data_IF_112927513206
#
_entry.id   IF_112927513206
#
_cell.length_a   1.000
_cell.length_b   1.000
_cell.length_c   1.000
_cell.angle_alpha   90.00
_cell.angle_beta   90.00
_cell.angle_gamma   90.00
#
_symmetry.space_group_name_H-M   'P 1'
#
loop_
_entity.id
_entity.type
_entity.pdbx_description
1 polymer ?
#
# COMPACT_ATOMS: atom_id res chain seq x y z
N UNK A 1 20.17 -16.11 5.18
CA UNK A 1 20.71 -17.23 4.63
C UNK A 1 21.11 -17.60 5.96
N UNK A 2 21.60 -19.68 5.39
CA UNK A 2 21.79 -20.06 6.72
C UNK A 2 23.16 -20.86 6.21
N UNK A 3 24.30 -20.49 6.88
CA UNK A 3 25.75 -21.52 6.85
C UNK A 3 25.55 -22.83 7.28
N UNK A 4 25.92 -23.66 6.69
CA UNK A 4 26.20 -25.72 7.08
C UNK A 4 26.90 -25.34 8.07
N UNK A 5 26.19 -26.64 9.43
CA UNK A 5 27.39 -26.38 10.44
C UNK A 5 28.39 -27.61 10.12
N UNK A 6 28.16 -28.72 9.30
CA UNK A 6 28.71 -29.30 8.74
C UNK A 6 30.52 -28.81 7.41
N UNK A 7 29.66 -28.16 6.71
CA UNK A 7 30.56 -27.83 5.73
C UNK A 7 31.00 -26.35 5.22
N UNK A 8 30.33 -25.28 6.13
CA UNK A 8 30.61 -23.95 5.77
C UNK A 8 29.55 -23.17 5.08
N UNK A 9 29.12 -23.89 3.87
CA UNK A 9 28.02 -23.68 2.70
C UNK A 9 27.08 -22.40 2.98
N UNK A 10 27.01 -21.19 2.49
CA UNK A 10 25.83 -20.31 2.08
C UNK A 10 24.49 -20.89 1.66
N UNK A 11 23.54 -21.43 2.25
CA UNK A 11 22.78 -22.04 1.80
C UNK A 11 21.22 -21.01 2.10
N UNK A 12 20.49 -21.41 0.72
CA UNK A 12 18.86 -20.20 1.05
C UNK A 12 18.31 -20.63 2.30
N UNK A 13 17.44 -19.88 2.73
CA UNK A 13 16.73 -19.67 4.05
C UNK A 13 15.73 -21.30 3.83
N UNK A 14 14.88 -21.23 3.06
CA UNK A 14 13.96 -22.08 2.38
C UNK A 14 14.21 -23.64 2.64
N UNK A 15 15.90 -24.15 2.36
CA UNK A 15 16.49 -25.23 2.45
C UNK A 15 16.37 -25.73 3.84
N UNK A 16 15.84 -26.84 3.74
CA UNK A 16 16.21 -27.87 5.10
C UNK A 16 17.34 -28.56 4.88
N UNK A 17 17.79 -28.71 3.96
CA UNK A 17 19.49 -29.67 3.34
C UNK A 17 20.49 -28.71 2.98
N UNK A 18 21.70 -28.95 3.37
CA UNK A 18 22.82 -28.12 2.41
C UNK A 18 22.64 -28.47 0.66
N UNK A 19 22.90 -27.95 -0.14
CA UNK A 19 23.18 -28.24 -1.43
C UNK A 19 24.30 -28.89 -1.58
N UNK A 20 25.23 -28.53 -0.96
CA UNK A 20 26.55 -29.18 -1.22
C UNK A 20 27.16 -30.45 -0.42
N UNK A 21 26.60 -30.80 0.74
CA UNK A 21 27.42 -31.74 1.74
C UNK A 21 25.69 -32.71 2.08
N UNK A 22 24.19 -32.18 2.12
CA UNK A 22 23.24 -32.61 1.97
C UNK A 22 22.99 -33.26 3.82
N UNK A 23 23.96 -32.28 4.49
CA UNK A 23 23.31 -32.06 6.46
C UNK A 23 22.16 -31.67 6.56
N UNK A 24 21.24 -32.05 7.30
CA UNK A 24 19.99 -31.02 7.87
C UNK A 24 20.50 -29.48 7.90
N UNK A 25 19.26 -28.61 7.61
CA UNK A 25 19.93 -27.06 8.13
C UNK A 25 18.68 -26.98 9.02
N UNK A 26 18.05 -27.77 9.53
CA UNK A 26 16.65 -27.70 10.43
C UNK A 26 15.91 -27.55 9.48
N UNK A 27 14.39 -27.05 10.21
CA UNK A 27 12.83 -26.21 9.37
C UNK A 27 13.45 -25.15 8.75
N UNK A 28 12.90 -25.53 7.63
CA UNK A 28 12.53 -24.10 6.51
C UNK A 28 11.54 -23.20 6.85
N UNK A 29 11.80 -21.92 7.42
CA UNK A 29 10.64 -21.14 7.88
C UNK A 29 10.09 -21.51 6.53
N UNK A 30 8.48 -21.65 6.60
CA UNK A 30 7.56 -21.85 6.23
C UNK A 30 6.61 -20.76 5.31
N UNK A 31 6.67 -19.81 6.75
CA UNK A 31 5.93 -18.48 6.55
C UNK A 31 7.32 -17.33 5.78
N UNK A 32 6.15 -16.89 4.37
CA UNK A 32 6.83 -15.66 3.39
C UNK A 32 6.16 -14.39 4.44
N UNK A 33 6.72 -13.19 4.28
CA UNK A 33 6.23 -12.19 4.43
C UNK A 33 6.30 -11.31 3.17
N UNK A 34 5.37 -10.22 3.46
CA UNK A 34 5.00 -9.37 2.23
C UNK A 34 5.21 -7.56 2.49
N UNK A 35 5.36 -6.75 1.37
CA UNK A 35 5.64 -5.92 1.32
C UNK A 35 4.07 -5.19 1.51
N UNK A 36 3.50 -4.24 2.32
CA UNK A 36 2.27 -4.07 1.83
C UNK A 36 2.33 -2.74 0.97
N UNK A 37 3.26 -2.27 0.49
CA UNK A 37 2.93 -1.14 -0.37
C UNK A 37 4.05 -1.80 -2.13
N UNK A 38 4.96 -2.32 -2.19
CA UNK A 38 5.52 -2.76 -2.93
C UNK A 38 5.43 -4.42 -3.49
N UNK A 39 4.02 -4.97 -2.62
CA UNK A 39 4.13 -5.91 -2.86
C UNK A 39 5.14 -7.30 -3.25
N UNK A 40 6.18 -7.32 -3.07
CA UNK A 40 7.32 -8.05 -2.95
C UNK A 40 7.34 -8.53 -2.26
N UNK A 41 7.52 -9.96 -2.55
CA UNK A 41 7.61 -11.08 -1.27
C UNK A 41 8.80 -11.12 -0.65
N UNK A 42 9.12 -11.80 0.61
CA UNK A 42 9.86 -11.82 1.06
C UNK A 42 10.22 -13.21 2.23
N UNK A 43 11.33 -13.19 2.65
CA UNK A 43 11.89 -14.68 3.08
C UNK A 43 10.95 -14.32 5.20
N UNK A 44 10.63 -15.38 6.03
CA UNK A 44 10.13 -14.73 6.88
C UNK A 44 10.90 -13.45 8.26
N UNK A 45 12.33 -13.85 7.69
CA UNK A 45 13.49 -13.27 8.64
C UNK A 45 13.32 -11.69 8.51
N UNK A 46 13.28 -11.02 7.09
CA UNK A 46 12.98 -9.63 6.57
C UNK A 46 12.22 -9.16 7.26
N UNK A 47 12.60 -7.85 7.90
CA UNK A 47 11.37 -6.76 8.63
C UNK A 47 10.97 -5.57 7.83
N UNK A 48 11.92 -5.30 7.10
CA UNK A 48 11.92 -4.02 6.20
C UNK A 48 12.45 -4.04 4.94
N UNK A 49 11.39 -3.91 3.55
CA UNK A 49 11.52 -3.44 2.42
C UNK A 49 12.83 -2.77 1.89
N UNK A 50 13.49 -3.58 1.26
CA UNK A 50 14.67 -2.76 0.94
C UNK A 50 14.44 -1.75 -0.45
N UNK A 51 13.34 -1.97 -0.86
CA UNK A 51 12.78 -1.02 -2.24
C UNK A 51 12.00 0.37 -1.61
N UNK A 52 11.38 0.26 0.01
CA UNK A 52 10.73 1.47 0.27
C UNK A 52 10.84 1.57 1.35
N UNK A 53 11.64 0.64 2.29
CA UNK A 53 11.57 0.93 3.60
C UNK A 53 11.05 0.34 4.55
N UNK A 54 9.57 0.47 4.63
CA UNK A 54 8.56 -0.06 5.09
C UNK A 54 8.89 -1.29 5.39
N UNK A 55 8.24 -1.52 6.67
CA UNK A 55 8.10 -3.00 7.39
C UNK A 55 7.12 -4.03 6.58
N UNK A 56 7.70 -5.14 6.96
CA UNK A 56 7.20 -5.97 5.98
C UNK A 56 6.00 -7.29 6.92
N UNK A 57 4.66 -7.28 6.50
CA UNK A 57 3.85 -8.31 7.01
C UNK A 57 4.24 -9.68 6.48
N UNK A 58 3.77 -10.16 7.94
CA UNK A 58 3.18 -11.53 7.28
C UNK A 58 2.28 -12.25 5.76
N UNK A 59 2.77 -12.97 4.89
CA UNK A 59 2.50 -13.18 4.10
C UNK A 59 1.27 -14.69 4.46
N UNK A 60 0.18 -14.71 4.27
CA UNK A 60 -0.83 -15.80 4.35
C UNK A 60 -1.37 -16.09 2.68
N UNK A 61 -1.06 -16.78 2.33
CA UNK A 61 -1.92 -17.56 1.29
C UNK A 61 -3.46 -17.29 1.14
N UNK A 62 -4.02 -17.55 2.18
CA UNK A 62 -5.79 -17.64 2.30
C UNK A 62 -6.55 -16.43 2.74
N UNK A 63 -5.50 -15.18 2.93
CA UNK A 63 -6.04 -14.06 3.19
C UNK A 63 -5.55 -12.63 2.44
N UNK A 64 -4.55 -13.35 1.48
CA UNK A 64 -4.12 -12.38 0.27
C UNK A 64 -5.38 -12.30 -1.19
N UNK A 65 -5.40 -13.43 -0.86
CA UNK A 65 -6.40 -14.12 -2.69
C UNK A 65 -7.50 -13.26 -2.35
N UNK A 66 -8.09 -12.56 -1.06
CA UNK A 66 -9.47 -11.71 -0.78
C UNK A 66 -9.41 -10.04 -1.10
N UNK A 67 -8.35 -9.68 -1.46
CA UNK A 67 -8.64 -8.23 -1.94
C UNK A 67 -9.17 -7.84 -3.54
N UNK A 68 -9.67 -8.80 -3.82
CA UNK A 68 -10.52 -8.83 -5.40
C UNK A 68 -12.17 -9.15 -5.54
N UNK A 69 -12.44 -8.47 -4.31
CA UNK A 69 -14.24 -8.19 -4.10
C UNK A 69 -14.68 -7.13 -3.22
N UNK A 70 -14.49 -5.62 -3.29
CA UNK A 70 -15.30 -4.67 -3.06
C UNK A 70 -16.19 -4.43 -3.97
N UNK A 71 -16.87 -5.54 -3.94
CA UNK A 71 -18.19 -5.48 -4.47
C UNK A 71 -19.62 -5.99 -3.61
N UNK A 72 -19.47 -5.42 -2.42
CA UNK A 72 -20.74 -5.82 -1.89
C UNK A 72 -21.26 -4.62 -0.73
N UNK A 73 -21.24 -3.58 -1.16
CA UNK A 73 -21.92 -2.60 -0.66
C UNK A 73 -23.21 -1.47 -1.71
N UNK A 74 -23.93 -1.93 -2.09
CA UNK A 74 -25.06 -1.52 -3.23
C UNK A 74 -26.17 -0.20 -2.83
N UNK A 75 -25.11 -0.17 -1.69
CA UNK A 75 -26.35 1.43 -0.58
C UNK A 75 -25.35 2.20 -0.35
N UNK A 76 -23.81 2.63 -0.78
CA UNK A 76 -22.72 3.19 -0.64
C UNK A 76 -22.40 4.26 -1.58
N UNK A 77 -23.42 4.12 -2.77
CA UNK A 77 -22.98 5.22 -4.36
C UNK A 77 -23.21 6.62 -3.73
N UNK A 78 -23.87 7.00 -3.03
CA UNK A 78 -24.18 8.83 -2.72
C UNK A 78 -23.28 9.54 -1.64
N UNK A 79 -22.66 8.59 -0.79
CA UNK A 79 -22.00 8.89 0.47
C UNK A 79 -20.67 9.60 0.03
N UNK A 80 -20.22 8.53 -0.81
CA UNK A 80 -18.95 8.63 -1.74
C UNK A 80 -18.42 9.91 -2.46
N UNK A 81 -19.51 10.38 -2.82
CA UNK A 81 -19.79 11.62 -3.63
C UNK A 81 -19.53 12.76 -2.31
N UNK A 82 -20.34 12.95 -1.63
CA UNK A 82 -20.14 13.33 -0.22
C UNK A 82 -18.86 13.47 0.46
N UNK A 83 -18.17 12.18 0.77
CA UNK A 83 -16.79 12.56 1.23
C UNK A 83 -15.74 13.03 0.64
N UNK A 84 -16.01 12.83 -1.33
CA UNK A 84 -15.07 13.34 -2.05
C UNK A 84 -15.26 14.56 -2.13
N UNK A 85 -16.28 15.40 -1.96
CA UNK A 85 -16.13 16.94 -1.92
C UNK A 85 -15.57 17.19 -0.44
N UNK A 86 -15.89 16.95 0.64
CA UNK A 86 -15.93 17.07 1.78
C UNK A 86 -14.02 17.19 2.31
N UNK A 87 -13.27 16.78 1.43
CA UNK A 87 -11.96 17.04 1.69
C UNK A 87 -11.02 16.93 0.80
N UNK A 88 -10.93 18.06 0.24
CA UNK A 88 -10.22 18.38 -0.51
C UNK A 88 -9.19 18.74 0.26
N UNK A 89 -8.99 18.82 1.29
CA UNK A 89 -7.79 18.67 2.36
C UNK A 89 -6.92 18.09 2.77
N UNK A 90 -7.62 16.66 2.31
CA UNK A 90 -6.93 15.31 2.35
C UNK A 90 -6.01 14.96 1.02
N UNK A 91 -6.60 15.76 0.07
CA UNK A 91 -6.03 15.51 -1.17
C UNK A 91 -4.56 16.63 -1.17
N UNK A 92 -4.55 17.83 -0.57
CA UNK A 92 -3.16 18.93 0.21
C UNK A 92 -3.03 17.86 0.85
N UNK A 93 -3.20 17.24 2.24
CA UNK A 93 -2.13 16.63 2.73
C UNK A 93 -1.18 15.27 2.24
N UNK A 94 -1.78 14.65 1.87
CA UNK A 94 -1.18 13.73 1.24
C UNK A 94 -0.49 14.04 -0.08
N UNK A 95 -0.78 15.65 -0.65
CA UNK A 95 -0.01 16.11 -1.95
C UNK A 95 1.49 16.23 -1.01
N UNK A 96 1.26 17.00 0.20
CA UNK A 96 2.27 17.26 0.47
C UNK A 96 3.53 15.66 1.69
N UNK A 97 2.63 14.97 1.96
CA UNK A 97 3.25 13.38 2.08
C UNK A 97 4.23 13.06 1.28
N UNK A 98 3.64 13.02 -0.29
CA UNK A 98 4.47 12.46 -1.28
C UNK A 98 5.37 13.62 -1.69
N UNK A 99 5.22 14.93 -1.44
CA UNK A 99 6.40 15.54 -1.84
C UNK A 99 7.55 14.95 -0.67
N UNK A 100 7.16 14.96 0.70
CA UNK A 100 8.29 14.99 1.66
C UNK A 100 8.46 13.49 1.61
N UNK A 101 8.36 12.26 1.02
CA UNK A 101 8.88 11.14 0.55
C UNK A 101 9.70 10.80 -0.62
N UNK A 102 9.51 12.43 -1.35
CA UNK A 102 10.49 12.18 -3.10
C UNK A 102 9.45 11.61 -3.86
N UNK A 103 8.37 11.62 -4.16
CA UNK A 103 6.98 11.57 -5.09
C UNK A 103 6.94 12.82 -5.58
N UNK A 104 7.42 13.88 -6.24
CA UNK A 104 7.30 14.93 -6.36
C UNK A 104 6.03 15.14 -7.41
N UNK A 105 6.32 14.22 -8.39
CA UNK A 105 5.25 14.35 -9.57
C UNK A 105 3.92 13.87 -9.54
N UNK A 106 3.88 12.85 -8.71
CA UNK A 106 2.62 12.48 -7.82
C UNK A 106 1.90 13.37 -6.62
N UNK A 107 2.78 14.06 -6.06
CA UNK A 107 2.28 14.87 -4.81
C UNK A 107 1.95 15.95 -5.79
N UNK A 108 2.52 16.75 -6.41
CA UNK A 108 1.84 17.86 -7.12
C UNK A 108 0.95 17.98 -7.84
N UNK A 109 1.04 16.64 -8.75
CA UNK A 109 -0.90 16.43 -9.44
C UNK A 109 -1.55 15.99 -8.34
N UNK A 110 -1.89 15.71 -7.35
CA UNK A 110 -2.32 15.18 -6.13
C UNK A 110 -3.25 17.16 -5.59
N UNK A 111 -2.18 17.90 -5.27
CA UNK A 111 -2.14 18.81 -4.87
C UNK A 111 -3.14 20.18 -5.68
N UNK A 112 -2.49 20.18 -7.42
CA UNK A 112 -3.32 20.83 -8.61
C UNK A 112 -4.60 20.47 -8.64
N UNK A 113 -5.13 18.91 -8.42
CA UNK A 113 -6.47 18.50 -8.84
C UNK A 113 -7.15 18.76 -7.33
N UNK A 114 -6.60 18.61 -6.43
CA UNK A 114 -7.14 19.00 -4.67
C UNK A 114 -7.71 20.65 -5.01
N UNK A 115 -6.90 21.89 -5.55
CA UNK A 115 -7.35 23.00 -5.58
C UNK A 115 -8.70 23.11 -6.91
N UNK A 116 -8.15 22.95 -7.96
CA UNK A 116 -9.61 22.60 -8.86
C UNK A 116 -10.31 22.15 -8.29
N UNK A 117 -10.05 21.26 -7.76
CA UNK A 117 -11.53 20.87 -7.30
C UNK A 117 -12.26 21.52 -6.28
N UNK A 118 -11.68 22.13 -5.66
CA UNK A 118 -12.27 22.78 -4.58
C UNK A 118 -12.96 24.48 -5.26
N UNK A 119 -11.98 24.69 -6.51
CA UNK A 119 -12.69 25.71 -7.43
C UNK A 119 -14.14 25.45 -7.84
N UNK A 120 -14.05 24.21 -8.20
CA UNK A 120 -14.72 23.64 -9.51
C UNK A 120 -16.33 23.89 -8.63
N UNK A 121 -16.39 23.12 -7.16
CA UNK A 121 -17.02 23.05 -6.21
C UNK A 121 -17.70 24.24 -5.60
N UNK A 122 -16.67 24.84 -5.45
CA UNK A 122 -17.12 26.61 -5.05
C UNK A 122 -18.03 27.42 -6.06
N UNK A 123 -17.33 27.08 -7.45
CA UNK A 123 -18.64 27.44 -8.84
C UNK A 123 -19.73 26.68 -8.38
N UNK A 124 -19.73 25.71 -8.74
CA UNK A 124 -21.21 25.32 -8.77
C UNK A 124 -22.13 24.94 -7.44
N UNK A 125 -21.89 25.69 -6.01
CA UNK A 125 -22.15 25.90 -5.06
C UNK A 125 -22.67 27.03 -5.03
N UNK A 126 -21.82 28.18 -5.61
CA UNK A 126 -22.60 29.36 -5.90
C UNK A 126 -23.54 29.41 -6.82
N UNK A 127 -23.74 28.67 -7.94
CA UNK A 127 -24.70 28.97 -8.84
C UNK A 127 -25.82 28.38 -8.33
N UNK A 128 -25.73 27.22 -7.63
CA UNK A 128 -26.92 26.25 -6.78
C UNK A 128 -27.74 27.00 -5.69
N UNK A 129 -26.98 27.93 -5.03
CA UNK A 129 -27.49 28.55 -4.22
C UNK A 129 -27.83 30.34 -4.57
N UNK A 130 -27.34 30.41 -5.98
CA UNK A 130 -28.23 31.69 -6.41
C UNK A 130 -29.67 31.36 -7.30
N UNK A 131 -29.47 29.95 -7.16
CA UNK A 131 -30.81 29.27 -7.89
C UNK A 131 -31.87 29.15 -6.71
N UNK A 132 -31.31 28.74 -5.51
CA UNK A 132 -31.94 27.99 -4.27
C UNK A 132 -32.81 29.45 -3.52
N UNK A 133 -32.27 30.69 -3.21
CA UNK A 133 -32.20 31.72 -3.00
C UNK A 133 -33.59 32.49 -3.80
N UNK A 134 -33.94 32.23 -4.78
CA UNK A 134 -35.43 32.80 -5.83
C UNK A 134 -36.74 31.70 -5.45
N UNK A 135 -36.56 30.74 -4.68
CA UNK A 135 -37.56 29.52 -4.33
C UNK A 135 -38.62 29.99 -2.26
#
# INVERSE_FOLDING_TARGET
MKTCPKCGELNGENRSECFKCKASLGAASTYKKICPKCKTLYSGKSETCENCGNRLAVYDDNHYSHDASSHAAAAGGCWMYLVSVLIPIIGIILGCIYIARGEDDLGKSLIITSVVTIVVFTVIGVLLASCGVLG
#
